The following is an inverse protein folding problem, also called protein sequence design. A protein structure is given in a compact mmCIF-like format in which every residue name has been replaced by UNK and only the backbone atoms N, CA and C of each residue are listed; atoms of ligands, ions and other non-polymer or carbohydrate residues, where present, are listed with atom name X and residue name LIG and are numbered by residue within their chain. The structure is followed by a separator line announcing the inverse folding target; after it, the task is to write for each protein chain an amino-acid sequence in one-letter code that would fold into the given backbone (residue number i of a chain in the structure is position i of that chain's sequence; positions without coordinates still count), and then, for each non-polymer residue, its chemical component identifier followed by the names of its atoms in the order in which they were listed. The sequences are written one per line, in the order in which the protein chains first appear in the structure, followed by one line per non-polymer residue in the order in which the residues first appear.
data_IF_106005621179
#
_entry.id   IF_106005621179
#
_cell.length_a   1.000
_cell.length_b   1.000
_cell.length_c   1.000
_cell.angle_alpha   90.00
_cell.angle_beta   90.00
_cell.angle_gamma   90.00
#
_symmetry.space_group_name_H-M   'P 1'
#
loop_
_entity.id
_entity.type
_entity.pdbx_description
1 polymer ?
#
# COMPACT_ATOMS: atom_id res chain seq x y z
N UNK A 1 2.54 -2.98 -11.00
CA UNK A 1 3.99 -3.13 -9.74
C UNK A 1 3.86 -4.71 -10.08
N UNK A 2 5.03 -5.85 -9.82
CA UNK A 2 5.14 -6.59 -9.84
C UNK A 2 4.84 -7.42 -8.28
N UNK A 3 3.93 -8.49 -8.07
CA UNK A 3 3.55 -9.01 -7.04
C UNK A 3 4.82 -9.62 -5.51
N UNK A 4 5.86 -9.87 -6.29
CA UNK A 4 6.63 -10.34 -4.74
C UNK A 4 7.90 -8.95 -4.63
N UNK A 5 7.74 -7.77 -5.53
CA UNK A 5 7.43 -6.07 -5.22
C UNK A 5 6.71 -5.88 -4.26
N UNK A 6 5.62 -5.73 -4.71
CA UNK A 6 4.34 -5.07 -3.58
C UNK A 6 4.73 -6.04 -2.30
N UNK A 7 5.03 -7.65 -2.11
CA UNK A 7 4.81 -7.98 -1.17
C UNK A 7 6.42 -7.37 -0.25
N UNK A 8 7.34 -7.34 -0.88
CA UNK A 8 8.49 -7.05 -0.39
C UNK A 8 8.11 -5.40 0.65
N UNK A 9 7.69 -4.30 -0.36
CA UNK A 9 7.47 -3.03 -0.32
C UNK A 9 6.21 -3.16 1.50
N UNK A 10 5.17 -3.79 1.23
CA UNK A 10 4.33 -4.02 2.46
C UNK A 10 5.28 -5.01 3.90
N UNK A 11 6.08 -5.60 3.82
CA UNK A 11 6.66 -6.65 4.73
C UNK A 11 7.81 -5.49 4.63
N UNK A 12 8.68 -4.10 4.11
CA UNK A 12 9.45 -3.69 4.38
C UNK A 12 9.11 -2.36 4.93
N UNK A 13 7.66 -1.89 5.00
CA UNK A 13 6.94 -0.85 5.63
C UNK A 13 6.75 -0.85 6.76
N UNK A 14 6.41 -2.49 7.27
CA UNK A 14 5.83 -3.01 8.59
C UNK A 14 6.82 -2.75 9.38
N UNK A 15 7.95 -3.27 8.60
CA UNK A 15 9.39 -3.49 9.79
C UNK A 15 10.19 -2.03 9.98
N UNK A 16 9.50 -1.11 9.15
CA UNK A 16 10.37 0.13 9.42
C UNK A 16 9.09 1.10 10.32
N UNK A 17 8.23 0.82 9.98
CA UNK A 17 6.71 2.01 10.21
C UNK A 17 6.41 1.77 11.58
N UNK A 18 5.79 0.11 11.50
CA UNK A 18 5.16 -0.58 12.53
C UNK A 18 4.06 0.49 13.16
N UNK A 19 3.82 0.62 14.41
CA UNK A 19 2.55 1.19 14.63
C UNK A 19 1.99 2.90 13.82
N UNK A 20 3.51 3.51 13.26
CA UNK A 20 3.26 4.58 12.28
C UNK A 20 2.73 4.18 11.13
N UNK A 21 2.35 2.56 10.89
CA UNK A 21 2.09 2.66 9.32
C UNK A 21 0.65 3.10 9.24
N UNK A 22 -0.18 2.49 9.78
CA UNK A 22 -1.56 3.47 9.72
C UNK A 22 -1.70 5.15 9.51
N UNK A 23 -0.60 5.72 10.26
CA UNK A 23 -0.58 7.60 9.96
C UNK A 23 -0.08 7.52 8.64
N UNK A 24 0.84 6.70 8.57
CA UNK A 24 1.77 7.00 6.84
C UNK A 24 0.90 6.66 5.77
N UNK A 25 -0.15 5.62 6.34
CA UNK A 25 -1.20 5.62 5.23
C UNK A 25 -2.55 6.30 4.92
N UNK A 26 -2.64 6.98 6.01
CA UNK A 26 -3.54 8.12 6.32
C UNK A 26 -2.98 9.08 5.37
N UNK A 27 -1.77 9.77 5.43
CA UNK A 27 -1.57 10.52 4.77
C UNK A 27 -1.28 10.52 3.48
N UNK A 28 -1.05 9.32 2.79
CA UNK A 28 -1.21 8.59 1.53
C UNK A 28 -2.82 8.71 1.36
N UNK A 29 -3.87 8.33 1.84
CA UNK A 29 -5.28 8.29 1.47
C UNK A 29 -5.75 9.73 1.39
N UNK A 30 -5.09 10.70 1.88
CA UNK A 30 -5.18 12.03 1.76
C UNK A 30 -5.08 12.93 0.44
N UNK A 31 -3.83 12.03 0.36
CA UNK A 31 -2.90 12.49 -1.01
C UNK A 31 -3.71 12.14 -2.36
N UNK A 32 -4.37 10.76 -2.30
CA UNK A 32 -5.06 10.57 -3.19
C UNK A 32 -6.26 11.30 -3.93
N UNK A 33 -6.32 11.23 -5.47
CA UNK A 33 -7.14 11.55 -6.06
C UNK A 33 -7.71 10.62 -7.09
N UNK A 34 -8.98 10.48 -7.01
CA UNK A 34 -9.30 9.51 -7.58
C UNK A 34 -9.88 10.08 -9.42
N UNK A 35 -9.11 9.24 -10.10
CA UNK A 35 -9.02 9.35 -11.34
C UNK A 35 -10.52 8.89 -11.92
N UNK A 36 -10.70 9.62 -12.73
CA UNK A 36 -12.70 9.36 -13.67
C UNK A 36 -12.24 7.65 -14.38
N UNK A 37 -12.99 6.74 -14.28
CA UNK A 37 -12.99 5.99 -16.00
C UNK A 37 -13.24 4.65 -14.89
N UNK A 38 -13.19 3.43 -15.74
CA UNK A 38 -13.06 2.31 -15.22
C UNK A 38 -11.79 1.87 -14.36
N UNK A 39 -11.76 1.23 -13.77
CA UNK A 39 -11.27 0.78 -12.27
C UNK A 39 -11.69 -0.47 -11.56
N UNK A 40 -10.57 -1.32 -12.04
CA UNK A 40 -10.84 -2.88 -11.61
C UNK A 40 -10.74 -2.97 -9.89
N UNK A 41 -12.09 -3.98 -9.17
CA UNK A 41 -11.94 -4.16 -7.91
C UNK A 41 -10.75 -5.24 -7.85
N UNK A 42 -9.72 -4.94 -7.00
CA UNK A 42 -8.84 -6.21 -6.71
C UNK A 42 -8.88 -6.13 -5.44
N UNK A 43 -7.97 -7.71 -5.06
CA UNK A 43 -8.32 -8.20 -3.33
C UNK A 43 -6.42 -8.01 -3.00
N UNK A 44 -6.34 -7.60 -2.15
CA UNK A 44 -5.26 -7.82 -1.53
C UNK A 44 -5.07 -8.02 -0.12
N UNK A 45 -4.43 -9.63 -0.50
CA UNK A 45 -4.72 -10.22 0.86
C UNK A 45 -3.32 -10.49 1.78
N UNK A 46 -4.17 -10.86 3.07
CA UNK A 46 -3.12 -11.08 4.45
C UNK A 46 -1.71 -11.96 3.90
N UNK A 47 -1.89 -12.59 3.59
CA UNK A 47 -0.55 -13.24 2.99
C UNK A 47 0.64 -12.62 2.44
N UNK A 48 0.20 -11.17 1.35
CA UNK A 48 0.59 -9.96 0.97
C UNK A 48 1.44 -9.46 1.54
N UNK A 49 0.40 -9.17 2.69
CA UNK A 49 0.86 -8.04 3.62
C UNK A 49 1.51 -8.42 4.85
N UNK A 50 0.93 -9.72 5.69
CA UNK A 50 0.64 -9.64 7.04
C UNK A 50 -0.74 -9.26 7.68
N UNK A 51 -1.10 -10.14 8.72
CA UNK A 51 -2.22 -9.25 9.71
C UNK A 51 -1.97 -8.47 10.23
N UNK A 52 -0.99 -7.51 10.95
CA UNK A 52 -0.98 -6.14 11.30
C UNK A 52 -1.00 -5.32 10.37
N UNK A 53 -0.55 -5.15 9.60
CA UNK A 53 -0.30 -4.70 8.18
C UNK A 53 -1.86 -4.71 7.65
N UNK A 54 -2.71 -5.35 7.09
CA UNK A 54 -3.56 -5.80 7.04
C UNK A 54 -4.74 -4.79 7.72
N UNK A 55 -4.42 -4.72 8.91
CA UNK A 55 -5.66 -4.62 10.17
C UNK A 55 -5.55 -2.56 9.71
N UNK A 56 -4.04 -2.23 10.10
CA UNK A 56 -3.39 -1.02 9.92
C UNK A 56 -3.98 -0.08 8.71
N UNK A 57 -4.00 -0.62 7.69
CA UNK A 57 -4.79 -0.60 6.29
C UNK A 57 -6.14 -0.32 6.24
N UNK A 58 -6.49 -1.08 7.03
CA UNK A 58 -8.23 -1.35 7.07
C UNK A 58 -8.36 -0.28 7.99
N UNK A 59 -8.05 0.35 9.01
CA UNK A 59 -8.26 1.25 9.92
C UNK A 59 -7.82 2.20 9.23
N UNK A 60 -7.04 2.68 8.70
CA UNK A 60 -6.62 3.62 7.59
C UNK A 60 -7.59 4.25 6.33
N UNK A 61 -8.13 3.53 5.73
CA UNK A 61 -9.51 3.33 5.01
C UNK A 61 -10.37 3.51 5.56
N UNK A 62 -10.75 3.10 6.92
CA UNK A 62 -12.04 3.62 7.14
C UNK A 62 -12.08 5.24 8.09
N UNK A 63 -11.34 5.23 8.11
CA UNK A 63 -10.70 6.94 8.81
C UNK A 63 -10.99 7.38 7.66
N UNK A 64 -10.39 7.34 6.66
CA UNK A 64 -10.58 8.22 5.22
C UNK A 64 -12.60 8.24 4.59
N UNK A 65 -12.68 6.87 4.48
CA UNK A 65 -14.14 6.87 4.05
C UNK A 65 -14.56 5.91 4.95
N UNK A 66 -15.50 6.44 6.07
CA UNK A 66 -16.13 5.84 6.87
C UNK A 66 -17.36 4.89 6.53
N UNK A 67 -17.93 5.30 5.48
CA UNK A 67 -18.88 4.44 4.88
C UNK A 67 -18.99 3.60 3.91
N UNK A 68 -17.14 3.16 3.56
CA UNK A 68 -17.03 2.16 2.80
C UNK A 68 -16.92 1.07 3.28
N UNK A 69 -17.35 -0.17 2.41
CA UNK A 69 -17.44 -1.72 3.39
C UNK A 69 -15.90 -2.13 3.00
N UNK A 70 -15.17 -2.13 3.87
CA UNK A 70 -13.51 -2.46 4.11
C UNK A 70 -13.80 -3.69 4.83
N UNK A 71 -14.22 -4.70 4.47
CA UNK A 71 -14.92 -5.81 5.29
C UNK A 71 -14.06 -6.07 6.31
N UNK A 72 -14.52 -6.54 7.46
CA UNK A 72 -13.48 -6.69 8.61
C UNK A 72 -13.22 -8.41 9.02
N UNK A 73 -13.49 -9.32 8.40
CA UNK A 73 -13.61 -10.61 8.73
C UNK A 73 -13.04 -11.39 7.21
N UNK A 74 -12.71 -10.67 6.19
CA UNK A 74 -11.77 -11.64 5.14
C UNK A 74 -10.46 -11.51 5.61
N UNK A 75 -10.05 -12.51 4.87
CA UNK A 75 -8.54 -12.55 4.66
C UNK A 75 -7.43 -11.40 3.74
N UNK A 76 -8.29 -10.80 3.34
CA UNK A 76 -8.04 -9.79 2.57
C UNK A 76 -8.93 -8.49 2.71
N UNK A 77 -8.55 -7.21 1.87
CA UNK A 77 -9.05 -6.10 1.65
C UNK A 77 -9.39 -5.99 0.46
N UNK A 78 -10.38 -5.49 -0.30
CA UNK A 78 -10.95 -4.92 -1.58
C UNK A 78 -10.50 -3.37 -1.75
N UNK A 79 -9.35 -3.84 -2.97
CA UNK A 79 -9.10 -2.17 -3.18
C UNK A 79 -9.20 -1.93 -5.06
N UNK A 80 -9.77 -0.65 -5.11
CA UNK A 80 -9.60 -0.80 -6.68
C UNK A 80 -7.90 -0.40 -6.80
N UNK A 81 -7.70 -1.14 -8.12
CA UNK A 81 -6.75 -0.73 -8.72
C UNK A 81 -5.01 0.00 -8.90
N UNK A 82 -6.11 1.17 -8.78
CA UNK A 82 -5.19 2.45 -8.68
C UNK A 82 -4.98 2.62 -7.29
N UNK A 83 -5.47 2.86 -6.71
CA UNK A 83 -5.79 3.07 -5.51
C UNK A 83 -4.45 1.72 -4.92
N UNK A 84 -4.60 0.41 -4.70
CA UNK A 84 -3.77 -0.47 -4.95
C UNK A 84 -2.30 0.20 -5.20
N UNK A 85 -2.15 0.34 -6.43
CA UNK A 85 -1.05 0.91 -7.15
C UNK A 85 -0.25 2.11 -6.35
N UNK A 86 -1.04 2.97 -6.26
CA UNK A 86 -1.14 4.16 -5.68
C UNK A 86 -0.42 4.03 -4.23
N UNK A 87 -0.54 3.37 -3.47
CA UNK A 87 -0.35 2.83 -1.99
C UNK A 87 1.19 2.08 -2.17
N UNK A 88 1.11 1.42 -2.83
CA UNK A 88 2.62 0.93 -2.53
C UNK A 88 3.89 1.45 -3.56
N UNK A 89 3.41 2.28 -4.46
CA UNK A 89 4.20 3.45 -5.06
C UNK A 89 4.93 4.43 -3.88
N UNK A 90 3.42 4.67 -3.19
CA UNK A 90 3.82 5.61 -1.72
C UNK A 90 4.72 5.04 -0.92
N UNK A 91 4.68 3.91 -0.83
CA UNK A 91 5.01 3.54 0.60
C UNK A 91 6.91 3.45 -0.01
N UNK A 92 7.04 2.47 -1.51
CA UNK A 92 7.70 2.53 -2.26
C UNK A 92 8.82 3.65 -1.66
N UNK A 93 8.36 5.07 -2.37
CA UNK A 93 8.85 6.26 -2.78
C UNK A 93 9.10 6.22 -1.14
N UNK A 94 8.67 6.37 0.15
CA UNK A 94 9.08 6.74 1.36
C UNK A 94 10.23 5.80 1.99
N UNK A 95 10.25 4.56 1.52
CA UNK A 95 10.60 3.66 1.83
C UNK A 95 12.42 3.79 1.32
N UNK A 96 12.68 4.30 0.16
CA UNK A 96 13.47 4.90 -0.25
C UNK A 96 14.64 6.12 -0.34
N UNK A 97 13.36 6.90 -0.05
CA UNK A 97 13.99 8.32 0.50
C UNK A 97 14.29 8.79 1.62
N UNK A 98 13.44 8.35 2.87
CA UNK A 98 13.16 8.34 4.24
C UNK A 98 14.34 7.38 4.86
N UNK A 99 14.67 6.20 4.42
CA UNK A 99 15.19 4.97 4.56
C UNK A 99 16.36 4.71 3.84
N UNK A 100 17.56 3.77 4.60
CA UNK A 100 18.36 3.46 3.77
C UNK A 100 17.67 1.61 2.55
N UNK A 101 17.14 2.38 1.54
CA UNK A 101 16.26 1.17 1.50
C UNK A 101 16.89 0.05 1.06
N UNK A 102 16.60 -1.17 1.01
CA UNK A 102 17.33 -2.82 -0.08
C UNK A 102 17.27 -2.27 -1.18
N UNK A 103 18.75 -2.91 -1.59
CA UNK A 103 19.33 -2.65 -3.05
C UNK A 103 17.81 -3.36 -4.13
N UNK A 104 16.98 -3.95 -3.74
CA UNK A 104 16.34 -4.78 -4.59
C UNK A 104 14.71 -3.78 -4.76
N UNK A 105 14.39 -3.15 -3.15
CA UNK A 105 13.36 -1.57 -3.45
C UNK A 105 13.70 -0.69 -3.96
N UNK A 106 15.09 -0.06 -4.14
CA UNK A 106 15.80 1.39 -4.85
C UNK A 106 15.63 0.78 -6.42
N UNK A 107 15.68 -0.67 -6.83
CA UNK A 107 16.06 -1.02 -8.12
C UNK A 107 13.90 -1.07 -8.68
N UNK A 108 13.32 -1.78 -7.90
CA UNK A 108 11.96 -1.62 -8.30
C UNK A 108 11.70 0.14 -8.13
N UNK A 109 12.17 0.85 -7.20
CA UNK A 109 12.02 2.28 -8.10
C UNK A 109 12.62 2.38 -9.15
N UNK A 110 13.24 2.51 -8.94
CA UNK A 110 13.98 2.83 -10.78
C UNK A 110 13.20 2.31 -11.50
N UNK A 111 13.16 1.37 -11.60
CA UNK A 111 12.43 0.28 -13.05
C UNK A 111 11.14 1.02 -12.97
N UNK A 112 10.06 1.54 -11.87
CA UNK A 112 8.78 1.99 -12.12
C UNK A 112 8.97 3.47 -12.74
N UNK A 113 10.22 4.21 -12.27
CA UNK A 113 10.52 5.90 -13.03
C UNK A 113 11.21 5.47 -14.41
N UNK A 114 11.74 4.64 -14.24
CA UNK A 114 11.83 4.34 -16.18
C UNK A 114 10.96 4.20 -16.39
N UNK A 115 9.91 3.23 -16.41
CA UNK A 115 8.82 2.71 -17.60
C UNK A 115 9.26 1.22 -17.72
N UNK A 116 10.11 0.52 -17.12
CA UNK A 116 10.80 -0.87 -17.68
C UNK A 116 9.91 -1.69 -16.73
#
# INVERSE_FOLDING_TARGET
MDSDVEKLVWERAWQVYADSLSLILSEALVGYKRTAGFDDLTRLYEDTLGGETLMSLRHALKLRWPDSDVGHAEPYVQLRSRLRSYLAQYLLRKLVFEHEGTPALRDAFFAGDLGV
#
